data_IF_499361504343
#
_entry.id   IF_499361504343
#
_cell.length_a   1.000
_cell.length_b   1.000
_cell.length_c   1.000
_cell.angle_alpha   90.00
_cell.angle_beta   90.00
_cell.angle_gamma   90.00
#
_symmetry.space_group_name_H-M   'P 1'
#
loop_
_entity.id
_entity.type
_entity.pdbx_description
1 polymer ?
#
# COMPACT_ATOMS: atom_id res chain seq x y z
N UNK A 1 28.91 -29.62 -74.92
CA UNK A 1 29.49 -29.81 -75.94
C UNK A 1 31.06 -29.83 -76.45
N UNK A 2 31.94 -28.64 -75.60
CA UNK A 2 33.41 -28.80 -76.16
C UNK A 2 34.23 -29.33 -75.19
N UNK A 3 34.21 -29.24 -73.91
CA UNK A 3 35.11 -30.32 -72.90
C UNK A 3 35.02 -31.44 -73.43
N UNK A 4 33.81 -31.92 -73.57
CA UNK A 4 33.68 -33.07 -74.41
C UNK A 4 34.72 -33.46 -75.32
N UNK A 5 34.53 -32.35 -76.66
CA UNK A 5 34.97 -31.99 -77.80
C UNK A 5 36.34 -32.19 -77.63
N UNK A 6 36.97 -31.41 -76.90
CA UNK A 6 38.44 -31.64 -76.84
C UNK A 6 39.28 -33.26 -76.10
N UNK A 7 38.23 -33.77 -75.25
CA UNK A 7 38.79 -34.86 -74.87
C UNK A 7 38.46 -35.89 -75.07
N UNK A 8 37.42 -35.90 -76.27
CA UNK A 8 37.30 -37.07 -77.89
C UNK A 8 38.18 -36.64 -78.82
N UNK A 9 38.89 -35.58 -78.95
CA UNK A 9 39.43 -35.60 -79.67
C UNK A 9 41.15 -36.06 -79.11
N UNK A 10 40.99 -35.73 -78.32
CA UNK A 10 42.40 -36.77 -77.21
C UNK A 10 42.06 -38.16 -77.03
N UNK A 11 41.15 -38.49 -76.54
CA UNK A 11 40.87 -39.98 -76.76
C UNK A 11 40.83 -40.32 -78.54
N UNK A 12 40.35 -39.77 -79.68
CA UNK A 12 40.44 -40.36 -80.81
C UNK A 12 41.70 -40.59 -81.19
N UNK A 13 42.94 -39.79 -80.95
CA UNK A 13 43.80 -39.80 -81.06
C UNK A 13 44.56 -40.91 -80.48
N UNK A 14 44.18 -41.40 -79.34
CA UNK A 14 44.57 -42.49 -78.56
C UNK A 14 44.30 -43.68 -78.57
N UNK A 15 42.85 -43.54 -79.37
CA UNK A 15 41.94 -44.83 -79.47
C UNK A 15 43.03 -45.62 -81.18
N UNK A 16 43.20 -44.50 -81.82
CA UNK A 16 44.04 -45.06 -82.60
C UNK A 16 45.63 -45.66 -82.52
N UNK A 17 45.89 -44.78 -81.67
CA UNK A 17 47.06 -45.18 -81.16
C UNK A 17 47.41 -46.59 -80.39
N UNK A 18 46.46 -47.03 -79.47
CA UNK A 18 46.11 -48.00 -79.03
C UNK A 18 45.01 -49.00 -79.28
N UNK A 19 44.75 -49.71 -80.57
CA UNK A 19 43.53 -50.57 -80.24
C UNK A 19 42.74 -50.94 -79.59
N UNK A 20 43.44 -51.68 -78.74
CA UNK A 20 42.85 -52.74 -77.42
C UNK A 20 42.35 -51.64 -76.34
N UNK A 21 41.87 -50.63 -76.68
CA UNK A 21 40.76 -49.74 -75.61
C UNK A 21 39.80 -49.85 -76.32
N UNK A 22 39.48 -49.67 -77.89
CA UNK A 22 37.99 -49.99 -78.51
C UNK A 22 38.04 -51.68 -78.67
N UNK A 23 38.66 -52.17 -79.19
CA UNK A 23 38.69 -53.77 -79.00
C UNK A 23 38.58 -54.55 -77.92
N UNK A 24 39.16 -53.85 -76.93
CA UNK A 24 39.46 -55.18 -75.56
C UNK A 24 38.28 -54.22 -74.21
N UNK A 25 37.34 -53.59 -74.48
CA UNK A 25 36.31 -52.50 -73.54
C UNK A 25 35.06 -52.47 -74.11
N UNK A 26 34.48 -52.71 -72.71
CA UNK A 26 32.68 -52.00 -73.14
C UNK A 26 32.90 -50.13 -72.64
N UNK A 27 32.30 -49.91 -74.35
CA UNK A 27 32.48 -48.39 -74.03
C UNK A 27 30.98 -48.18 -73.62
N UNK A 28 30.67 -47.55 -72.40
CA UNK A 28 29.65 -46.85 -71.80
C UNK A 28 29.28 -45.23 -72.07
N UNK A 29 28.01 -45.27 -72.72
CA UNK A 29 27.48 -43.96 -73.02
C UNK A 29 26.90 -42.97 -72.26
N UNK A 30 27.41 -42.20 -71.64
CA UNK A 30 26.43 -41.06 -70.89
C UNK A 30 26.26 -39.89 -71.47
N UNK A 31 25.15 -39.48 -71.84
CA UNK A 31 23.79 -38.63 -72.07
C UNK A 31 23.86 -37.64 -71.08
N UNK A 32 23.67 -36.47 -71.70
CA UNK A 32 23.20 -35.19 -71.01
C UNK A 32 21.87 -35.67 -69.83
N UNK A 33 21.75 -35.36 -69.03
CA UNK A 33 20.33 -35.68 -68.04
C UNK A 33 19.27 -35.13 -68.81
N UNK A 34 17.80 -36.02 -69.28
CA UNK A 34 16.96 -35.94 -69.51
C UNK A 34 15.98 -34.90 -68.40
N UNK A 35 15.22 -34.03 -69.16
CA UNK A 35 14.47 -33.56 -68.60
C UNK A 35 13.66 -34.18 -67.03
N UNK A 36 13.37 -35.19 -67.21
CA UNK A 36 12.93 -36.54 -66.81
C UNK A 36 13.55 -36.15 -65.01
N UNK A 37 15.02 -36.80 -65.88
CA UNK A 37 15.89 -37.02 -64.86
C UNK A 37 16.12 -35.56 -63.91
N UNK A 38 16.31 -34.51 -64.31
CA UNK A 38 16.48 -33.35 -63.76
C UNK A 38 15.41 -33.29 -62.56
N UNK A 39 14.35 -32.98 -63.14
CA UNK A 39 13.05 -33.39 -62.44
C UNK A 39 12.88 -34.15 -60.99
N UNK A 40 13.09 -35.37 -61.07
CA UNK A 40 13.63 -36.52 -60.56
C UNK A 40 14.74 -36.33 -59.08
N UNK A 41 16.12 -35.47 -60.14
CA UNK A 41 16.87 -35.16 -58.73
C UNK A 41 16.40 -33.74 -57.98
N UNK A 42 16.03 -32.92 -58.46
CA UNK A 42 15.48 -31.48 -57.66
C UNK A 42 14.85 -32.27 -56.86
N UNK A 43 13.59 -33.03 -57.47
CA UNK A 43 12.80 -33.11 -55.88
C UNK A 43 13.52 -33.74 -55.31
N UNK A 44 13.93 -34.80 -55.30
CA UNK A 44 14.44 -35.62 -54.21
C UNK A 44 15.74 -34.77 -53.20
N UNK A 45 16.15 -33.37 -53.65
CA UNK A 45 17.06 -32.55 -53.30
C UNK A 45 16.10 -31.46 -52.30
N UNK A 46 14.97 -31.19 -53.15
CA UNK A 46 13.96 -30.19 -52.77
C UNK A 46 13.79 -30.95 -51.25
N UNK A 47 13.16 -31.99 -51.18
CA UNK A 47 12.94 -32.98 -50.16
C UNK A 47 13.40 -32.61 -49.12
N UNK A 48 14.41 -32.57 -48.82
CA UNK A 48 15.45 -32.07 -47.68
C UNK A 48 15.35 -30.65 -47.14
N UNK A 49 14.49 -29.99 -47.87
CA UNK A 49 14.04 -28.56 -47.28
C UNK A 49 12.88 -28.08 -46.69
N UNK A 50 12.50 -28.42 -45.32
CA UNK A 50 11.79 -28.20 -44.37
C UNK A 50 11.28 -26.83 -44.63
N UNK A 51 11.51 -25.85 -45.01
CA UNK A 51 10.93 -24.88 -45.23
C UNK A 51 10.40 -24.31 -46.26
N UNK A 52 10.20 -25.25 -47.51
CA UNK A 52 9.78 -25.36 -48.69
C UNK A 52 8.13 -25.89 -48.31
N UNK A 53 7.00 -25.35 -48.75
CA UNK A 53 5.92 -26.66 -48.98
C UNK A 53 6.14 -27.06 -49.54
N UNK A 54 4.91 -28.51 -49.36
CA UNK A 54 5.03 -29.48 -50.03
C UNK A 54 4.40 -29.73 -51.41
N UNK A 55 3.40 -28.98 -51.64
CA UNK A 55 2.70 -28.65 -52.79
C UNK A 55 3.53 -27.77 -53.95
N UNK A 56 4.47 -27.06 -53.01
CA UNK A 56 5.51 -26.08 -54.00
C UNK A 56 6.67 -26.98 -54.75
N UNK A 57 6.81 -28.18 -54.12
CA UNK A 57 8.13 -28.85 -54.39
C UNK A 57 8.46 -28.95 -56.07
N UNK A 58 7.43 -29.52 -56.31
CA UNK A 58 6.98 -30.30 -58.20
C UNK A 58 7.03 -29.08 -58.99
N UNK A 59 6.37 -27.78 -58.87
CA UNK A 59 6.48 -26.70 -59.19
C UNK A 59 7.87 -26.43 -59.64
N UNK A 60 9.10 -26.14 -58.34
CA UNK A 60 9.74 -25.35 -58.03
C UNK A 60 10.80 -26.41 -59.07
N UNK A 61 10.53 -28.10 -59.17
CA UNK A 61 11.62 -28.81 -59.64
C UNK A 61 11.56 -29.04 -60.84
N UNK A 62 9.87 -28.95 -61.31
CA UNK A 62 10.12 -28.78 -62.90
C UNK A 62 10.10 -27.08 -63.59
N UNK A 63 10.52 -26.40 -62.63
CA UNK A 63 10.94 -25.05 -63.08
C UNK A 63 12.43 -24.97 -63.27
N UNK A 64 13.08 -25.79 -61.84
CA UNK A 64 14.86 -26.09 -62.01
C UNK A 64 15.18 -26.24 -63.37
N UNK A 65 14.50 -27.59 -63.60
CA UNK A 65 15.19 -28.44 -65.04
C UNK A 65 14.75 -27.53 -66.25
N UNK A 66 13.12 -27.00 -66.31
CA UNK A 66 13.22 -25.66 -67.41
C UNK A 66 14.83 -24.47 -67.48
N UNK A 67 14.98 -24.54 -66.71
CA UNK A 67 15.87 -23.00 -66.36
C UNK A 67 17.20 -24.11 -66.82
N UNK A 68 17.38 -24.87 -65.97
CA UNK A 68 19.02 -25.54 -66.81
C UNK A 68 19.01 -25.43 -68.28
N UNK A 69 17.60 -26.20 -68.51
CA UNK A 69 17.60 -26.41 -70.53
C UNK A 69 18.13 -25.01 -71.21
N UNK A 70 17.56 -24.14 -70.34
CA UNK A 70 17.01 -22.52 -70.97
C UNK A 70 18.96 -21.96 -71.05
N UNK A 71 19.29 -22.47 -70.04
CA UNK A 71 21.09 -22.10 -69.83
C UNK A 71 22.23 -23.16 -71.04
N UNK A 72 21.13 -24.51 -71.52
CA UNK A 72 21.86 -24.83 -72.35
C UNK A 72 21.79 -24.87 -73.73
N UNK A 73 20.28 -23.75 -74.18
CA UNK A 73 20.10 -23.11 -74.76
C UNK A 73 20.73 -21.89 -75.37
N UNK A 74 21.31 -21.05 -74.19
CA UNK A 74 21.38 -19.86 -74.43
C UNK A 74 22.98 -20.31 -74.70
N UNK A 75 23.37 -21.30 -74.06
CA UNK A 75 24.83 -21.27 -74.70
C UNK A 75 25.66 -22.00 -75.68
N UNK A 76 24.50 -22.53 -76.75
CA UNK A 76 24.39 -22.60 -78.12
C UNK A 76 24.25 -21.47 -78.72
N UNK A 77 23.83 -20.29 -78.31
CA UNK A 77 23.61 -19.17 -78.89
C UNK A 77 25.31 -18.67 -78.61
N UNK A 78 25.82 -18.13 -77.34
CA UNK A 78 26.64 -17.84 -77.32
C UNK A 78 27.93 -18.51 -77.73
N UNK A 79 27.83 -19.68 -77.92
CA UNK A 79 28.82 -19.82 -78.78
C UNK A 79 29.03 -19.57 -80.25
N UNK A 80 27.93 -19.62 -80.66
CA UNK A 80 27.36 -18.96 -82.29
C UNK A 80 28.15 -17.46 -82.43
N UNK A 81 27.62 -16.48 -81.32
CA UNK A 81 28.20 -15.35 -81.58
C UNK A 81 29.60 -14.96 -81.06
N UNK A 82 30.13 -15.57 -80.32
CA UNK A 82 30.84 -15.09 -79.27
C UNK A 82 32.04 -16.08 -79.60
N UNK A 83 32.00 -16.94 -80.22
CA UNK A 83 32.75 -18.25 -80.22
C UNK A 83 33.50 -18.70 -78.78
N UNK A 84 32.95 -18.06 -78.07
CA UNK A 84 33.21 -18.95 -76.62
C UNK A 84 32.49 -19.68 -76.15
N UNK A 85 32.79 -21.16 -75.72
CA UNK A 85 31.89 -22.42 -75.20
C UNK A 85 31.74 -22.45 -73.52
N UNK A 86 30.57 -21.89 -73.14
CA UNK A 86 30.26 -22.53 -72.02
C UNK A 86 29.67 -24.04 -71.67
N UNK A 87 29.92 -24.81 -70.57
CA UNK A 87 29.41 -25.53 -70.39
C UNK A 87 28.66 -26.16 -68.85
N UNK A 88 27.52 -26.43 -69.30
CA UNK A 88 26.88 -26.66 -68.17
C UNK A 88 26.97 -28.49 -68.23
N UNK A 89 26.76 -28.65 -66.40
CA UNK A 89 26.79 -30.36 -66.57
C UNK A 89 26.09 -30.48 -65.52
N UNK A 90 25.91 -31.82 -65.03
CA UNK A 90 25.09 -32.31 -64.21
C UNK A 90 25.69 -31.64 -62.51
N UNK A 91 26.84 -31.58 -62.57
CA UNK A 91 27.82 -30.36 -61.27
C UNK A 91 27.00 -29.55 -61.00
N UNK A 92 26.79 -28.49 -62.36
CA UNK A 92 26.36 -27.41 -62.24
C UNK A 92 24.89 -27.25 -61.73
N UNK A 93 24.30 -28.62 -61.78
CA UNK A 93 23.35 -28.42 -61.37
C UNK A 93 22.57 -28.70 -60.21
N UNK A 94 23.54 -29.43 -59.97
CA UNK A 94 23.55 -29.92 -58.10
C UNK A 94 24.08 -28.24 -57.44
N UNK A 95 25.11 -27.82 -57.78
CA UNK A 95 25.26 -26.53 -57.31
C UNK A 95 24.39 -25.58 -57.48
N UNK A 96 23.19 -25.24 -58.52
CA UNK A 96 22.37 -24.64 -58.65
C UNK A 96 21.17 -25.08 -57.58
N UNK A 97 20.89 -26.28 -57.27
CA UNK A 97 19.88 -26.79 -56.61
C UNK A 97 20.08 -26.25 -54.94
N UNK A 98 22.12 -26.83 -54.87
CA UNK A 98 22.11 -26.14 -53.13
C UNK A 98 22.46 -24.79 -53.12
N UNK A 99 22.92 -24.12 -54.12
CA UNK A 99 22.80 -22.41 -53.63
C UNK A 99 21.17 -22.05 -53.47
N UNK A 100 20.35 -22.48 -54.28
CA UNK A 100 18.40 -22.31 -53.86
C UNK A 100 18.63 -22.54 -52.56
N UNK A 101 19.11 -23.76 -51.93
CA UNK A 101 18.17 -24.13 -50.54
C UNK A 101 18.97 -23.16 -49.40
N UNK A 102 20.60 -23.02 -49.81
CA UNK A 102 20.96 -22.25 -48.95
C UNK A 102 20.16 -20.51 -48.65
N UNK A 103 20.15 -20.13 -49.87
CA UNK A 103 19.45 -18.84 -49.94
C UNK A 103 18.27 -18.77 -49.49
N UNK A 104 17.43 -20.08 -50.12
CA UNK A 104 15.95 -19.65 -49.04
C UNK A 104 15.90 -20.29 -47.44
N UNK A 105 16.87 -20.83 -47.06
CA UNK A 105 16.82 -20.77 -45.62
C UNK A 105 17.61 -19.94 -44.90
N UNK A 106 18.30 -19.22 -45.98
CA UNK A 106 18.90 -17.80 -45.08
C UNK A 106 18.04 -17.04 -44.91
N UNK A 107 17.16 -16.37 -46.17
CA UNK A 107 15.82 -15.17 -46.50
C UNK A 107 15.05 -16.11 -45.45
N UNK A 108 14.20 -17.35 -45.22
CA UNK A 108 13.37 -17.33 -44.44
C UNK A 108 13.88 -17.03 -42.91
N UNK A 109 15.52 -17.43 -42.28
CA UNK A 109 15.54 -16.73 -41.05
C UNK A 109 15.31 -15.31 -40.99
N UNK A 110 16.02 -15.20 -41.82
CA UNK A 110 16.04 -13.45 -41.91
C UNK A 110 14.29 -12.79 -41.62
N UNK A 111 13.67 -13.30 -42.56
CA UNK A 111 12.02 -13.15 -42.36
C UNK A 111 11.63 -13.37 -40.90
N UNK A 112 11.90 -14.45 -40.38
CA UNK A 112 11.60 -14.95 -38.85
C UNK A 112 11.83 -14.34 -37.67
N UNK A 113 13.51 -13.66 -38.24
CA UNK A 113 13.69 -12.61 -37.15
C UNK A 113 12.99 -11.27 -37.22
N UNK A 114 12.69 -10.61 -38.06
CA UNK A 114 11.91 -9.67 -38.70
C UNK A 114 10.22 -9.58 -38.20
N UNK A 115 10.07 -11.02 -38.24
CA UNK A 115 8.23 -10.91 -37.84
C UNK A 115 8.62 -11.18 -36.02
N UNK A 116 9.24 -11.47 -35.63
CA UNK A 116 9.56 -12.16 -33.93
C UNK A 116 9.92 -10.79 -33.66
N UNK A 117 10.82 -9.59 -34.31
CA UNK A 117 11.18 -8.77 -34.12
C UNK A 117 9.06 -7.50 -33.77
N UNK A 118 9.15 -7.26 -34.87
CA UNK A 118 7.67 -6.91 -34.99
C UNK A 118 6.71 -7.44 -33.74
N UNK A 119 6.69 -8.46 -33.87
CA UNK A 119 5.67 -8.92 -33.02
C UNK A 119 6.08 -8.96 -31.39
N UNK A 120 7.20 -8.78 -30.92
CA UNK A 120 7.73 -8.40 -29.94
C UNK A 120 7.39 -6.75 -29.80
N UNK A 121 7.39 -6.16 -30.65
CA UNK A 121 7.63 -4.90 -30.72
C UNK A 121 5.46 -4.51 -30.52
N UNK A 122 4.75 -5.32 -31.42
CA UNK A 122 3.54 -4.91 -31.19
C UNK A 122 3.08 -5.32 -29.54
N UNK A 123 3.50 -6.48 -29.29
CA UNK A 123 3.05 -7.00 -27.51
C UNK A 123 3.57 -5.78 -26.57
N UNK A 124 4.55 -5.11 -26.93
CA UNK A 124 5.04 -4.14 -25.95
C UNK A 124 3.90 -2.82 -26.20
N UNK A 125 3.56 -2.98 -27.25
CA UNK A 125 2.86 -1.51 -27.35
C UNK A 125 1.42 -1.91 -26.63
N UNK A 126 1.38 -3.10 -27.10
CA UNK A 126 -0.30 -3.65 -26.70
C UNK A 126 0.00 -3.81 -25.07
N UNK A 127 1.00 -4.10 -24.27
CA UNK A 127 0.70 -4.29 -23.17
C UNK A 127 0.98 -2.86 -22.39
N UNK A 128 2.23 -1.54 -22.51
CA UNK A 128 1.83 -0.48 -22.61
C UNK A 128 0.41 0.40 -22.26
N UNK A 129 -0.07 -0.08 -23.51
CA UNK A 129 -1.52 0.49 -23.91
C UNK A 129 -2.71 0.20 -22.65
N UNK A 130 -2.30 -1.20 -22.40
CA UNK A 130 -3.21 -2.10 -21.23
C UNK A 130 -2.79 -1.61 -20.27
N UNK A 131 -1.28 -1.44 -19.39
CA UNK A 131 -1.44 -0.83 -18.78
C UNK A 131 -1.63 0.59 -18.24
N UNK A 132 -1.23 1.34 -19.78
CA UNK A 132 -2.14 2.86 -19.47
C UNK A 132 -3.28 2.51 -19.04
N UNK A 133 -4.24 1.88 -19.67
CA UNK A 133 -5.84 1.61 -19.44
C UNK A 133 -5.70 1.03 -18.07
N UNK A 134 -5.32 0.04 -17.50
CA UNK A 134 -5.29 -0.31 -16.24
C UNK A 134 -5.03 0.81 -14.94
N UNK A 135 -3.82 1.77 -15.37
CA UNK A 135 -3.53 2.77 -14.53
C UNK A 135 -4.56 3.61 -14.29
N UNK A 136 -4.90 3.79 -15.80
CA UNK A 136 -6.29 4.58 -15.55
C UNK A 136 -7.26 4.92 -14.81
N UNK A 137 -7.90 2.94 -15.13
CA UNK A 137 -8.86 2.66 -14.47
C UNK A 137 -8.82 2.06 -13.01
N UNK A 138 -7.44 2.01 -12.49
CA UNK A 138 -7.15 1.96 -11.17
C UNK A 138 -7.24 3.28 -10.43
N UNK A 139 -6.61 4.40 -10.73
CA UNK A 139 -6.77 5.37 -10.42
C UNK A 139 -7.79 6.12 -10.69
N UNK A 140 -8.68 5.96 -11.71
CA UNK A 140 -10.56 6.31 -11.48
C UNK A 140 -11.60 5.80 -10.94
N UNK A 141 -11.45 4.09 -11.05
CA UNK A 141 -12.65 3.60 -10.06
C UNK A 141 -12.11 2.85 -8.81
N UNK A 142 -10.95 2.84 -8.42
CA UNK A 142 -10.93 1.94 -6.81
C UNK A 142 -10.87 3.98 -5.82
N UNK A 143 -10.83 5.23 -6.00
CA UNK A 143 -11.23 5.72 -5.09
C UNK A 143 -13.05 5.74 -4.86
N UNK A 144 -14.04 5.81 -5.69
CA UNK A 144 -15.07 5.48 -5.72
C UNK A 144 -15.64 4.78 -4.34
N UNK A 145 -14.67 3.70 -3.99
CA UNK A 145 -15.27 2.19 -3.26
C UNK A 145 -14.77 3.73 -1.59
N UNK A 146 -13.32 3.66 -1.63
CA UNK A 146 -12.78 4.41 -0.89
C UNK A 146 -14.00 5.72 -0.14
N UNK A 147 -14.32 6.89 -0.87
CA UNK A 147 -14.88 7.99 -1.10
C UNK A 147 -16.11 7.16 -0.19
N UNK A 148 -16.56 6.25 -0.55
CA UNK A 148 -18.25 5.58 0.19
C UNK A 148 -17.87 5.53 1.42
N UNK A 149 -16.86 4.60 1.86
CA UNK A 149 -16.27 4.19 2.99
C UNK A 149 -15.98 5.33 4.22
N UNK A 150 -15.66 6.28 3.36
CA UNK A 150 -15.36 7.70 4.32
C UNK A 150 -16.19 8.57 4.40
N UNK A 151 -17.12 8.52 3.79
CA UNK A 151 -18.58 9.22 3.64
C UNK A 151 -19.13 8.31 4.71
N UNK A 152 -19.60 7.05 4.91
CA UNK A 152 -20.04 6.45 5.75
C UNK A 152 -19.58 6.70 7.02
N UNK A 153 -18.31 6.58 7.43
CA UNK A 153 -17.78 6.85 8.79
C UNK A 153 -17.75 7.84 9.11
N UNK A 154 -17.87 9.54 7.87
CA UNK A 154 -18.24 10.86 8.70
C UNK A 154 -19.84 10.67 8.90
N UNK A 155 -20.60 10.27 8.48
CA UNK A 155 -22.08 10.03 8.83
C UNK A 155 -21.94 9.62 9.82
N UNK A 156 -21.77 8.48 10.30
CA UNK A 156 -21.55 8.16 11.66
C UNK A 156 -21.12 8.91 12.66
N UNK A 157 -19.91 9.66 12.63
CA UNK A 157 -19.49 10.60 13.19
C UNK A 157 -20.05 11.45 13.90
N UNK A 158 -20.76 11.92 12.96
CA UNK A 158 -21.58 13.07 13.00
C UNK A 158 -22.80 13.06 13.91
N UNK A 159 -23.42 12.19 13.79
CA UNK A 159 -24.73 11.47 14.14
C UNK A 159 -23.80 11.58 16.12
N UNK A 160 -22.98 10.50 16.00
CA UNK A 160 -22.54 10.64 17.61
C UNK A 160 -21.77 11.84 18.38
N UNK A 161 -21.41 12.90 17.47
CA UNK A 161 -21.30 14.40 17.96
C UNK A 161 -22.13 15.37 18.04
N UNK A 162 -23.38 15.17 17.32
CA UNK A 162 -24.98 15.63 17.67
C UNK A 162 -25.44 15.41 18.93
N UNK A 163 -25.40 13.94 19.18
CA UNK A 163 -25.29 13.22 20.86
C UNK A 163 -24.72 13.81 21.65
N UNK A 164 -23.58 13.97 21.73
CA UNK A 164 -22.52 14.51 22.27
C UNK A 164 -22.44 15.58 22.47
N UNK A 165 -22.99 16.73 21.83
CA UNK A 165 -23.36 18.11 21.84
C UNK A 165 -24.85 18.29 22.74
N UNK A 166 -25.92 17.72 22.52
CA UNK A 166 -27.21 17.56 23.20
C UNK A 166 -27.14 17.35 24.65
N UNK A 167 -25.91 16.12 24.80
CA UNK A 167 -25.64 15.56 25.95
C UNK A 167 -25.05 16.83 27.24
N UNK A 168 -24.15 17.74 26.15
CA UNK A 168 -23.35 18.59 26.97
C UNK A 168 -24.17 20.17 27.29
N UNK A 169 -25.63 20.21 26.01
CA UNK A 169 -26.13 21.36 26.64
C UNK A 169 -27.33 21.19 27.30
N UNK A 170 -27.23 19.52 27.78
CA UNK A 170 -28.39 19.58 28.86
C UNK A 170 -27.48 19.70 30.20
N UNK A 171 -26.25 19.02 30.08
CA UNK A 171 -25.32 19.65 31.40
C UNK A 171 -25.37 20.92 31.68
N UNK A 172 -25.03 21.74 30.59
CA UNK A 172 -24.84 22.80 31.08
C UNK A 172 -26.11 23.97 31.48
N UNK A 173 -27.44 23.19 31.36
CA UNK A 173 -28.65 23.96 31.75
C UNK A 173 -28.82 23.20 33.25
N UNK A 174 -28.49 22.51 33.59
CA UNK A 174 -28.27 21.73 34.20
C UNK A 174 -26.80 22.57 35.84
N UNK A 175 -25.72 22.55 35.06
CA UNK A 175 -25.05 23.66 35.82
C UNK A 175 -25.48 24.85 36.04
N UNK A 176 -26.30 25.69 35.23
CA UNK A 176 -26.55 26.66 34.99
C UNK A 176 -27.91 26.55 36.27
N UNK A 177 -28.67 25.97 36.26
CA UNK A 177 -30.04 26.00 37.66
C UNK A 177 -29.26 24.95 38.94
N UNK A 178 -28.27 24.88 38.88
CA UNK A 178 -27.17 24.16 40.19
C UNK A 178 -26.75 25.80 40.80
N UNK A 179 -26.07 25.78 39.70
CA UNK A 179 -25.13 27.58 40.18
C UNK A 179 -25.88 28.53 40.08
N UNK A 180 -26.97 28.55 39.77
CA UNK A 180 -27.94 29.75 40.38
C UNK A 180 -28.44 29.70 41.72
N UNK A 181 -28.98 27.83 41.76
CA UNK A 181 -29.05 27.79 43.59
C UNK A 181 -28.00 28.12 44.91
N UNK A 182 -27.25 27.47 44.14
CA UNK A 182 -25.86 28.10 44.87
C UNK A 182 -25.47 29.15 45.15
N UNK A 183 -25.74 30.40 44.35
CA UNK A 183 -25.96 31.66 44.69
C UNK A 183 -26.68 32.25 45.26
N UNK A 184 -27.92 31.59 45.41
CA UNK A 184 -28.69 32.26 46.49
C UNK A 184 -28.50 31.83 47.66
N UNK A 185 -28.11 30.61 47.60
CA UNK A 185 -27.73 29.76 49.13
C UNK A 185 -26.67 30.70 49.57
N UNK A 186 -25.74 30.75 49.21
CA UNK A 186 -24.54 31.50 49.61
C UNK A 186 -24.78 32.99 49.81
N UNK A 187 -25.42 33.73 49.06
CA UNK A 187 -26.49 35.21 49.32
C UNK A 187 -26.94 35.10 51.20
N UNK A 188 -27.43 33.69 51.08
CA UNK A 188 -28.52 33.64 52.49
C UNK A 188 -27.38 32.93 53.01
N UNK A 189 -26.53 32.36 53.27
CA UNK A 189 -25.86 32.02 54.06
C UNK A 189 -24.36 33.25 54.47
N UNK A 190 -24.31 33.73 53.59
CA UNK A 190 -23.54 35.46 53.71
C UNK A 190 -23.97 36.83 55.15
N UNK A 191 -25.44 36.51 54.17
CA UNK A 191 -26.19 37.42 55.37
C UNK A 191 -26.02 36.31 56.87
N UNK A 192 -26.90 35.56 56.50
CA UNK A 192 -26.72 34.77 58.18
C UNK A 192 -25.15 35.20 58.98
N UNK A 193 -23.88 34.92 58.38
CA UNK A 193 -23.22 35.08 58.96
C UNK A 193 -22.88 36.71 59.38
N UNK A 194 -23.34 37.62 58.68
CA UNK A 194 -23.48 38.89 58.78
C UNK A 194 -23.82 39.23 60.41
N UNK A 195 -25.05 38.35 60.17
CA UNK A 195 -25.77 38.89 61.86
C UNK A 195 -25.33 38.04 62.70
N UNK A 196 -24.88 36.89 62.67
CA UNK A 196 -23.99 36.13 63.68
C UNK A 196 -22.92 36.77 64.07
N UNK A 197 -21.85 37.19 63.39
CA UNK A 197 -20.79 38.38 63.77
C UNK A 197 -21.25 39.58 64.60
N UNK A 198 -22.74 40.08 63.51
CA UNK A 198 -22.90 41.14 64.99
C UNK A 198 -23.30 40.82 66.25
N UNK A 199 -23.99 39.91 66.40
CA UNK A 199 -24.25 39.30 67.73
C UNK A 199 -22.92 38.99 68.41
N UNK A 200 -22.05 37.98 67.86
CA UNK A 200 -20.58 37.38 68.39
C UNK A 200 -20.16 38.96 69.03
N UNK A 201 -20.11 40.22 68.50
CA UNK A 201 -19.67 41.44 68.82
C UNK A 201 -20.00 41.80 69.85
N UNK A 202 -21.36 41.99 69.90
CA UNK A 202 -22.24 42.44 70.77
C UNK A 202 -22.15 41.59 72.33
N UNK A 203 -21.81 40.06 72.11
CA UNK A 203 -21.74 38.87 73.25
C UNK A 203 -20.49 39.34 73.85
N UNK A 204 -19.27 39.29 72.84
CA UNK A 204 -18.26 39.69 73.11
C UNK A 204 -18.25 40.85 73.87
N UNK A 205 -18.92 42.62 73.90
CA UNK A 205 -18.94 43.16 74.61
C UNK A 205 -19.78 43.23 75.56
N UNK A 206 -20.69 42.76 75.45
CA UNK A 206 -21.60 42.37 77.29
C UNK A 206 -20.72 41.70 78.10
N UNK A 207 -19.65 40.78 77.36
CA UNK A 207 -18.86 39.81 78.19
C UNK A 207 -17.79 40.34 79.46
N UNK A 208 -17.02 41.33 78.38
CA UNK A 208 -16.19 42.59 78.98
C UNK A 208 -17.07 42.88 79.77
N UNK A 209 -18.16 43.64 79.73
CA UNK A 209 -18.66 44.67 80.81
C UNK A 209 -19.27 43.69 81.99
N UNK A 210 -19.43 42.57 81.93
CA UNK A 210 -19.81 41.54 83.38
C UNK A 210 -18.67 41.89 83.87
N UNK A 211 -17.18 41.07 83.44
CA UNK A 211 -16.14 40.83 83.78
C UNK A 211 -15.58 42.18 84.53
N UNK A 212 -15.58 43.39 83.79
CA UNK A 212 -14.94 44.32 84.74
C UNK A 212 -15.80 44.71 85.73
N UNK A 213 -17.17 44.36 85.83
CA UNK A 213 -17.80 44.33 86.81
C UNK A 213 -17.91 43.89 88.03
N UNK A 214 -17.51 42.35 87.86
CA UNK A 214 -17.13 40.87 88.41
C UNK A 214 -15.66 41.74 89.44
N UNK A 215 -15.06 42.31 88.92
CA UNK A 215 -13.41 42.34 88.81
C UNK A 215 -13.59 43.37 90.14
N UNK A 216 -14.60 44.25 90.21
CA UNK A 216 -14.67 45.61 91.12
C UNK A 216 -16.01 45.30 92.19
N UNK A 217 -16.73 43.96 92.10
CA UNK A 217 -17.19 43.52 93.46
C UNK A 217 -16.09 42.89 93.99
N UNK A 218 -15.21 41.75 93.71
CA UNK A 218 -14.46 41.13 94.28
C UNK A 218 -13.61 41.49 95.37
N UNK A 219 -13.33 43.09 95.57
CA UNK A 219 -12.78 43.46 97.02
C UNK A 219 -13.69 43.64 97.92
N UNK A 220 -14.89 44.26 97.52
CA UNK A 220 -16.32 43.93 98.58
C UNK A 220 -16.40 42.90 99.14
N UNK A 221 -16.64 41.58 98.55
CA UNK A 221 -16.62 40.37 99.12
C UNK A 221 -15.71 40.00 99.71
N UNK A 222 -14.33 40.25 99.86
CA UNK A 222 -13.11 39.51 100.43
C UNK A 222 -12.72 40.39 101.74
N UNK A 223 -13.91 41.96 101.25
CA UNK A 223 -12.99 42.45 102.75
C UNK A 223 -14.71 41.95 103.89
N UNK A 224 -16.29 42.14 102.99
CA UNK A 224 -16.99 41.01 104.00
C UNK A 224 -16.82 39.45 104.62
N UNK A 225 -15.80 39.44 103.81
CA UNK A 225 -15.43 37.62 104.14
C UNK A 225 -14.13 37.99 105.41
N UNK A 226 -13.46 38.99 105.60
CA UNK A 226 -12.59 39.07 106.51
C UNK A 226 -13.06 39.55 107.64
N UNK A 227 -14.09 40.36 107.83
CA UNK A 227 -14.67 40.87 108.69
C UNK A 227 -15.66 39.97 109.59
N UNK A 228 -16.05 38.90 108.74
CA UNK A 228 -17.16 37.66 109.54
C UNK A 228 -15.91 36.55 110.24
N UNK A 229 -15.00 36.77 109.89
CA UNK A 229 -13.84 36.23 110.79
C UNK A 229 -13.05 36.74 112.22
N UNK A 230 -13.22 38.01 112.43
CA UNK A 230 -12.93 38.82 113.53
C UNK A 230 -14.30 38.62 114.40
N UNK A 231 -15.33 38.32 113.87
CA UNK A 231 -16.55 38.31 114.80
C UNK A 231 -16.70 36.68 116.00
N UNK A 232 -15.72 35.58 115.24
CA UNK A 232 -15.81 34.43 115.35
C UNK A 232 -14.64 34.05 116.99
N UNK A 233 -14.04 35.09 117.38
CA UNK A 233 -12.97 34.50 118.15
C UNK A 233 -13.62 35.18 119.91
N UNK A 234 -14.62 36.43 119.58
CA UNK A 234 -14.71 36.89 121.10
C UNK A 234 -15.97 36.74 121.45
N UNK A 235 -16.60 36.04 120.50
CA UNK A 235 -18.24 35.44 121.09
C UNK A 235 -18.10 33.96 121.73
N UNK A 236 -17.02 33.07 121.83
CA UNK A 236 -17.04 32.07 122.59
C UNK A 236 -16.82 32.01 124.07
N UNK A 237 -16.90 33.49 124.41
CA UNK A 237 -16.17 33.27 125.96
C UNK A 237 -17.16 33.59 126.84
N UNK A 238 -18.13 34.33 126.49
CA UNK A 238 -19.04 35.39 127.14
C UNK A 238 -20.55 34.53 127.30
N UNK A 239 -20.40 33.15 127.13
CA UNK A 239 -21.97 32.47 126.69
C UNK A 239 -22.69 31.48 127.61
N UNK A 240 -21.54 30.78 129.10
CA UNK A 240 -21.27 29.85 129.56
C UNK A 240 -20.99 29.99 131.15
N UNK A 241 -21.85 31.57 132.12
CA UNK A 241 -22.02 31.32 132.89
C UNK A 241 -22.87 32.84 133.78
N UNK A 242 -24.31 31.80 133.49
CA UNK A 242 -25.56 32.67 134.31
C UNK A 242 -26.52 33.31 133.41
N UNK A 243 -27.56 32.47 133.08
CA UNK A 243 -28.88 33.23 133.07
C UNK A 243 -29.34 31.59 133.79
N UNK A 244 -29.95 31.44 135.06
CA UNK A 244 -30.24 30.03 135.84
C UNK A 244 -31.82 30.99 135.64
N UNK A 245 -32.74 30.23 135.36
CA UNK A 245 -34.05 29.87 135.50
C UNK A 245 -34.94 30.51 134.14
N UNK A 246 -35.50 29.94 133.91
CA UNK A 246 -36.89 30.13 133.21
C UNK A 246 -37.53 30.36 131.73
N UNK A 247 -37.05 29.86 130.67
CA UNK A 247 -38.13 29.35 129.37
C UNK A 247 -38.31 30.94 128.35
N UNK A 248 -38.64 30.76 127.23
CA UNK A 248 -37.72 31.41 125.51
C UNK A 248 -38.43 32.05 125.09
N UNK A 249 -37.67 32.47 124.46
CA UNK A 249 -37.42 33.44 123.14
C UNK A 249 -38.42 33.12 121.87
N UNK A 250 -39.09 34.19 121.48
CA UNK A 250 -39.46 34.29 120.18
C UNK A 250 -39.47 36.05 119.12
N UNK A 251 -38.69 35.76 118.59
CA UNK A 251 -38.47 37.43 117.81
C UNK A 251 -37.92 37.48 116.39
N UNK A 252 -37.71 36.76 115.49
CA UNK A 252 -37.07 36.71 114.12
C UNK A 252 -37.91 37.51 113.23
N UNK A 253 -37.25 38.10 112.50
CA UNK A 253 -37.77 38.67 110.94
C UNK A 253 -36.85 38.95 110.48
N UNK A 254 -36.16 38.15 109.18
CA UNK A 254 -35.80 38.82 107.71
C UNK A 254 -34.60 39.32 107.48
N UNK A 255 -33.57 38.75 107.00
CA UNK A 255 -33.33 38.96 105.67
C UNK A 255 -32.56 37.28 104.75
N UNK A 256 -33.62 36.53 104.45
CA UNK A 256 -33.00 35.29 103.43
C UNK A 256 -32.96 35.18 102.31
N UNK A 257 -31.78 34.30 102.33
CA UNK A 257 -31.94 34.33 100.71
C UNK A 257 -31.24 35.25 99.75
N UNK A 258 -29.98 34.79 99.24
CA UNK A 258 -29.21 34.89 97.84
C UNK A 258 -28.74 33.48 97.66
N UNK A 259 -28.74 33.06 96.51
CA UNK A 259 -27.90 31.38 96.32
C UNK A 259 -26.34 31.93 95.71
#
# INVERSE_FOLDING_TARGET
MSRYHFIFAILQVRARQFPAIISCTTIDWFHEWPIEALVSVSETFLGSIEVLPEGLRESVSKFMAHVHGSVNDMSRVYLNNDRRYNYTTPKTFLGFISLYSNLLSDKHKELQAKIARLQNGLEKLRTTSAQEIISVTANTFLPLFQVDELKAKLAIQEVELQKKNDEADKLIRIVEAETAKVVKENETANDEKRKVAIIETEVAKRRKECEEDLVKAEPALVAAREALNTLNKVKTAMLEKNNMLGNPIFGTATVSNST
#
